data_IF_496361693951
#
_entry.id   IF_496361693951
#
_cell.length_a   1.000
_cell.length_b   1.000
_cell.length_c   1.000
_cell.angle_alpha   90.00
_cell.angle_beta   90.00
_cell.angle_gamma   90.00
#
_symmetry.space_group_name_H-M   'P 1'
#
loop_
_entity.id
_entity.type
_entity.pdbx_description
1 polymer ?
#
# COMPACT_ATOMS: atom_id res chain seq x y z
N UNK A 1 -2.36 14.22 -8.12
CA UNK A 1 -3.79 13.46 -7.73
C UNK A 1 -3.72 12.61 -6.95
N UNK A 2 -4.58 12.27 -6.45
CA UNK A 2 -4.19 10.64 -5.41
C UNK A 2 -4.97 9.20 -6.07
N UNK A 3 -4.42 8.54 -6.59
CA UNK A 3 -4.85 7.50 -7.21
C UNK A 3 -4.76 6.12 -6.19
N UNK A 4 -5.52 5.19 -6.61
CA UNK A 4 -5.76 3.99 -5.95
C UNK A 4 -4.64 3.45 -6.69
N UNK A 5 -4.05 2.77 -5.89
CA UNK A 5 -3.04 1.73 -6.93
C UNK A 5 -3.71 0.75 -7.54
N UNK A 6 -3.67 -0.10 -8.74
CA UNK A 6 -4.02 -1.51 -8.41
C UNK A 6 -3.46 -2.45 -8.67
N UNK A 7 -2.50 -2.50 -8.29
CA UNK A 7 -1.22 -3.59 -8.25
C UNK A 7 -0.61 -3.40 -6.38
N UNK A 8 -2.31 -3.90 -5.83
CA UNK A 8 -1.57 -4.24 -4.48
C UNK A 8 -2.87 -5.55 -3.89
N UNK A 9 -2.11 -6.45 -3.32
CA UNK A 9 -2.78 -7.50 -2.38
C UNK A 9 -3.53 -6.97 -0.74
N UNK A 10 -4.31 -6.98 -0.47
CA UNK A 10 -5.07 -6.65 1.02
C UNK A 10 -4.91 -8.13 1.97
N UNK A 11 -4.07 -7.58 2.32
CA UNK A 11 -3.65 -8.66 3.56
C UNK A 11 -4.46 -8.37 4.80
N UNK A 12 -5.14 -9.59 5.56
CA UNK A 12 -5.72 -9.81 6.74
C UNK A 12 -5.42 -8.63 8.24
N UNK A 13 -6.41 -7.91 8.50
CA UNK A 13 -5.86 -6.75 9.68
C UNK A 13 -5.99 -5.37 9.29
N UNK A 14 -6.18 -5.20 7.79
CA UNK A 14 -6.05 -4.01 7.39
C UNK A 14 -4.86 -3.44 6.74
N UNK A 15 -4.00 -4.57 6.90
CA UNK A 15 -2.61 -4.65 5.96
C UNK A 15 -2.68 -4.64 4.36
N UNK A 16 -2.03 -4.28 3.80
CA UNK A 16 -2.02 -4.20 1.61
C UNK A 16 -0.51 -4.39 1.59
N UNK A 17 -0.17 -5.46 0.27
CA UNK A 17 1.37 -5.85 -0.26
C UNK A 17 1.42 -5.14 -1.34
N UNK A 18 2.10 -4.39 -1.31
CA UNK A 18 2.04 -3.44 -2.46
C UNK A 18 2.93 -4.17 -3.81
N UNK A 19 2.76 -4.50 -4.87
CA UNK A 19 3.02 -4.97 -5.94
C UNK A 19 3.48 -4.13 -6.76
N UNK A 20 3.65 -2.65 -6.96
CA UNK A 20 3.76 -1.58 -7.67
C UNK A 20 5.03 -1.32 -7.92
N UNK A 21 6.39 -1.73 -7.32
CA UNK A 21 7.49 -2.02 -7.09
C UNK A 21 7.85 -3.08 -6.50
N UNK A 22 9.19 -3.57 -7.57
CA UNK A 22 9.90 -4.97 -6.67
C UNK A 22 10.62 -4.97 -5.14
N UNK A 23 10.18 -3.91 -4.41
CA UNK A 23 10.45 -3.85 -3.04
C UNK A 23 8.99 -5.21 -2.54
N UNK A 24 8.17 -5.56 -3.43
CA UNK A 24 6.67 -6.08 -2.75
C UNK A 24 6.52 -5.56 -1.35
N UNK A 25 6.50 -4.61 -0.86
CA UNK A 25 6.52 -4.12 0.96
C UNK A 25 5.40 -4.24 1.28
N UNK A 26 4.96 -4.83 2.43
CA UNK A 26 3.84 -4.75 3.02
C UNK A 26 3.41 -3.99 4.35
N UNK A 27 3.03 -3.19 3.99
CA UNK A 27 2.16 -1.78 4.62
C UNK A 27 1.25 -2.17 5.05
N UNK A 28 1.00 -1.60 7.07
CA UNK A 28 0.23 -1.70 7.89
C UNK A 28 -0.54 -0.59 7.69
N UNK A 29 -1.92 -0.25 8.14
CA UNK A 29 -3.16 0.73 8.14
C UNK A 29 -2.14 1.59 8.97
N UNK A 30 -2.69 3.09 8.18
CA UNK A 30 -2.10 4.22 8.07
C UNK A 30 -0.35 4.06 8.90
N UNK A 31 0.00 3.37 7.54
CA UNK A 31 1.53 3.10 7.50
C UNK A 31 1.88 3.58 6.04
N UNK A 32 2.58 4.17 5.84
CA UNK A 32 3.67 4.53 4.75
C UNK A 32 4.78 3.56 4.19
N UNK A 33 4.47 3.14 3.06
CA UNK A 33 5.45 2.41 1.86
C UNK A 33 6.79 2.93 2.11
N UNK A 34 8.40 1.95 2.15
CA UNK A 34 9.13 2.45 1.84
C UNK A 34 9.88 3.39 0.66
N UNK A 35 9.21 3.52 -0.05
CA UNK A 35 9.01 4.47 -1.26
C UNK A 35 8.48 5.77 -0.70
N UNK A 36 8.28 6.29 0.54
CA UNK A 36 7.66 7.01 0.72
C UNK A 36 6.67 7.73 0.03
N UNK A 37 6.16 7.37 -1.22
CA UNK A 37 5.02 7.66 -1.80
C UNK A 37 3.43 6.78 -1.59
N UNK A 38 3.93 5.47 -1.24
CA UNK A 38 2.48 4.80 -1.09
C UNK A 38 2.27 4.92 0.30
N UNK A 39 0.83 5.02 0.85
CA UNK A 39 0.08 5.07 1.55
C UNK A 39 -0.59 4.14 1.63
N UNK A 40 -0.75 3.30 3.06
CA UNK A 40 -1.88 2.51 3.32
C UNK A 40 -3.12 3.39 4.27
N UNK A 41 -4.24 3.94 3.45
CA UNK A 41 -5.51 4.00 4.27
C UNK A 41 -6.37 3.02 4.31
N UNK A 42 -6.75 2.78 5.30
CA UNK A 42 -8.21 2.33 5.94
C UNK A 42 -8.23 0.54 5.01
N UNK A 43 -6.81 -0.10 4.80
CA UNK A 43 -6.72 -1.17 4.31
C UNK A 43 -6.68 -0.95 2.48
N UNK A 44 -6.39 0.04 1.77
CA UNK A 44 -6.33 0.71 0.79
C UNK A 44 -4.89 1.70 0.41
N UNK A 45 -4.38 0.71 -1.04
CA UNK A 45 -3.09 1.52 -0.85
C UNK A 45 -3.26 2.89 -2.52
N UNK A 46 -3.03 4.09 -1.43
CA UNK A 46 -2.77 5.24 -2.30
C UNK A 46 -1.63 5.75 -2.61
N UNK A 47 -1.71 6.59 -4.15
CA UNK A 47 0.12 6.79 -4.42
C UNK A 47 -0.62 8.49 -4.67
#
# INVERSE_FOLDING_TARGET
MIREASLYERLGDGKVKCHVCAHTCTISPDKIAICRTRQNREGKLYT
#
